data_IF_940332062324
#
_entry.id   IF_940332062324
#
_cell.length_a   1.000
_cell.length_b   1.000
_cell.length_c   1.000
_cell.angle_alpha   90.00
_cell.angle_beta   90.00
_cell.angle_gamma   90.00
#
_symmetry.space_group_name_H-M   'P 1'
#
loop_
_entity.id
_entity.type
_entity.pdbx_description
1 polymer ?
#
# COMPACT_ATOMS: atom_id res chain seq x y z
N UNK A 1 54.60 -31.79 -54.06
CA UNK A 1 54.71 -30.77 -52.86
C UNK A 1 53.35 -30.49 -52.37
N UNK A 2 51.94 -31.53 -51.89
CA UNK A 2 52.16 -31.40 -50.27
C UNK A 2 50.95 -30.61 -50.24
N UNK A 3 49.80 -30.53 -50.40
CA UNK A 3 48.48 -29.90 -50.01
C UNK A 3 48.63 -30.24 -48.36
N UNK A 4 48.15 -29.04 -48.34
CA UNK A 4 46.47 -29.50 -47.02
C UNK A 4 45.80 -28.48 -46.67
N UNK A 5 44.93 -29.14 -46.10
CA UNK A 5 43.25 -28.76 -45.69
C UNK A 5 43.63 -27.58 -44.67
N UNK A 6 42.84 -26.34 -44.33
CA UNK A 6 41.92 -26.30 -42.97
C UNK A 6 41.20 -25.13 -43.48
N UNK A 7 39.96 -25.67 -43.37
CA UNK A 7 38.75 -25.74 -42.44
C UNK A 7 37.87 -24.31 -42.30
N UNK A 8 36.40 -24.50 -42.74
CA UNK A 8 35.52 -23.55 -42.89
C UNK A 8 35.33 -23.12 -41.43
N UNK A 9 35.14 -21.94 -40.97
CA UNK A 9 34.43 -21.27 -40.01
C UNK A 9 32.93 -21.46 -40.00
N UNK A 10 32.06 -22.03 -40.29
CA UNK A 10 30.99 -22.01 -40.04
C UNK A 10 30.71 -20.84 -38.50
N UNK A 11 30.09 -19.54 -38.67
CA UNK A 11 29.31 -18.65 -37.74
C UNK A 11 27.96 -19.23 -37.10
N UNK A 12 28.14 -20.29 -36.00
CA UNK A 12 26.70 -20.25 -35.47
C UNK A 12 26.54 -19.58 -34.81
N UNK A 13 25.21 -18.67 -35.43
CA UNK A 13 24.63 -18.03 -34.98
C UNK A 13 24.05 -18.34 -33.46
N UNK A 14 24.46 -18.30 -32.30
CA UNK A 14 24.21 -18.40 -31.20
C UNK A 14 22.58 -17.93 -30.79
N UNK A 15 21.69 -18.49 -31.42
CA UNK A 15 20.24 -18.49 -30.29
C UNK A 15 20.45 -18.04 -29.45
N UNK A 16 20.88 -16.73 -28.71
CA UNK A 16 20.65 -16.25 -26.81
C UNK A 16 19.39 -17.22 -26.71
N UNK A 17 19.17 -17.95 -25.72
CA UNK A 17 17.55 -17.98 -26.02
C UNK A 17 16.87 -16.32 -24.49
N UNK A 18 16.57 -16.39 -25.41
CA UNK A 18 15.94 -14.84 -25.06
C UNK A 18 15.46 -14.42 -23.62
N UNK A 19 16.46 -13.71 -23.16
CA UNK A 19 16.40 -13.08 -21.88
C UNK A 19 14.72 -12.54 -21.83
N UNK A 20 14.09 -13.26 -21.47
CA UNK A 20 12.51 -12.62 -20.46
C UNK A 20 12.82 -11.39 -20.04
N UNK A 21 12.69 -10.25 -20.59
CA UNK A 21 13.15 -9.14 -19.42
C UNK A 21 11.93 -9.44 -18.92
N UNK A 22 11.93 -9.45 -17.40
CA UNK A 22 10.84 -9.78 -16.78
C UNK A 22 10.61 -8.45 -16.21
N UNK A 23 9.05 -7.91 -16.92
CA UNK A 23 8.36 -7.05 -16.67
C UNK A 23 8.57 -6.29 -15.03
N UNK A 24 8.77 -4.93 -14.75
CA UNK A 24 9.33 -4.85 -13.36
C UNK A 24 8.54 -4.92 -12.74
N UNK A 25 8.56 -5.14 -11.39
CA UNK A 25 7.21 -5.17 -10.31
C UNK A 25 7.10 -4.01 -9.90
N UNK A 26 5.80 -3.42 -10.87
CA UNK A 26 5.13 -2.57 -10.60
C UNK A 26 4.17 -1.81 -8.92
N UNK A 27 3.98 -3.06 -8.21
CA UNK A 27 4.49 -3.20 -6.95
C UNK A 27 5.07 -2.98 -5.84
N UNK A 28 6.55 -2.97 -6.09
CA UNK A 28 7.58 -2.51 -5.27
C UNK A 28 7.72 -0.81 -4.75
N UNK A 29 7.54 -0.91 -3.40
CA UNK A 29 7.28 0.03 -2.71
C UNK A 29 6.64 0.87 -2.78
N UNK A 30 5.49 0.29 -3.30
CA UNK A 30 4.21 0.99 -3.54
C UNK A 30 3.48 1.23 -1.89
N UNK A 31 2.43 1.79 -2.06
CA UNK A 31 1.30 1.73 -0.58
C UNK A 31 0.47 0.82 -0.38
N UNK A 32 0.77 0.12 1.36
CA UNK A 32 -0.18 -0.59 1.33
C UNK A 32 -1.13 0.30 2.33
N UNK A 33 -2.53 -0.09 2.38
CA UNK A 33 -3.94 0.25 2.78
C UNK A 33 -4.64 -0.57 3.64
N UNK A 34 -4.35 -0.50 5.11
CA UNK A 34 -4.98 -1.67 5.87
C UNK A 34 -4.68 -1.12 7.58
N UNK A 35 -5.42 -1.89 8.42
CA UNK A 35 -5.17 -1.91 9.76
C UNK A 35 -4.25 -2.98 9.77
N UNK A 36 -2.68 -2.43 10.59
CA UNK A 36 -2.05 -3.66 10.87
C UNK A 36 -0.81 -3.30 11.11
N UNK A 37 0.43 -3.91 10.75
CA UNK A 37 2.12 -3.63 11.04
C UNK A 37 2.87 -4.54 9.98
N UNK A 38 3.77 -3.29 9.67
CA UNK A 38 4.76 -3.57 8.88
C UNK A 38 4.25 -3.66 7.02
N UNK A 39 3.31 -2.81 7.05
CA UNK A 39 3.12 -2.49 5.42
C UNK A 39 3.17 -2.72 4.76
N UNK A 40 4.75 -2.11 4.85
CA UNK A 40 5.93 -2.11 3.59
C UNK A 40 5.94 -3.53 2.82
N UNK A 41 6.40 -4.67 3.88
CA UNK A 41 6.77 -5.75 3.90
C UNK A 41 5.96 -7.00 3.25
N UNK A 42 4.41 -6.29 2.54
CA UNK A 42 4.12 -6.94 1.38
C UNK A 42 4.00 -6.53 0.24
N UNK A 43 5.35 -5.63 0.18
CA UNK A 43 5.86 -4.90 -1.40
C UNK A 43 7.23 -4.44 -1.21
N UNK A 44 8.37 -4.91 -0.76
CA UNK A 44 9.61 -4.43 -0.49
C UNK A 44 10.75 -5.70 -1.46
N UNK A 45 9.69 -6.32 -2.13
CA UNK A 45 10.59 -7.32 -2.72
C UNK A 45 11.35 -8.88 -1.63
N UNK A 46 11.15 -8.51 -0.67
CA UNK A 46 11.76 -9.70 0.34
C UNK A 46 10.96 -10.59 0.69
N UNK A 47 10.70 -11.90 0.55
CA UNK A 47 10.18 -13.32 0.68
C UNK A 47 9.99 -13.54 2.11
N UNK A 48 11.18 -12.76 2.81
CA UNK A 48 11.29 -13.24 4.64
C UNK A 48 11.12 -11.85 5.59
N UNK A 49 10.23 -11.54 4.68
CA UNK A 49 9.24 -10.07 5.63
C UNK A 49 7.43 -10.24 5.45
N UNK A 50 6.97 -9.82 6.06
CA UNK A 50 5.75 -10.39 6.58
C UNK A 50 4.59 -8.88 7.07
N UNK A 51 3.48 -8.72 6.21
CA UNK A 51 2.54 -7.81 6.54
C UNK A 51 1.68 -8.31 7.33
N UNK A 52 1.56 -7.98 8.69
CA UNK A 52 0.67 -8.52 10.09
C UNK A 52 -0.62 -7.52 9.73
N UNK A 53 -1.98 -7.83 9.20
CA UNK A 53 -2.87 -7.61 9.77
C UNK A 53 -3.58 -7.28 10.82
N UNK A 54 -4.06 -6.22 11.14
CA UNK A 54 -5.12 -6.41 12.36
C UNK A 54 -6.29 -6.78 11.92
N UNK A 55 -7.28 -7.53 13.41
CA UNK A 55 -8.51 -7.40 12.67
C UNK A 55 -9.64 -6.40 12.65
N UNK A 56 -10.38 -6.48 12.23
CA UNK A 56 -11.17 -5.21 11.57
C UNK A 56 -12.99 -5.97 11.40
N UNK A 57 -13.59 -5.00 11.21
CA UNK A 57 -14.93 -5.71 10.92
C UNK A 57 -15.17 -5.61 9.34
N UNK A 58 -14.45 -5.08 8.43
CA UNK A 58 -14.43 -5.26 7.13
C UNK A 58 -13.26 -5.55 7.19
N UNK A 59 -12.72 -6.92 6.43
CA UNK A 59 -11.28 -7.50 6.34
C UNK A 59 -10.87 -7.42 5.26
N UNK A 60 -10.74 -6.15 5.22
CA UNK A 60 -9.76 -6.26 3.04
C UNK A 60 -9.14 -4.97 3.25
N UNK A 61 -7.71 -5.62 2.90
CA UNK A 61 -6.91 -4.28 2.78
C UNK A 61 -6.06 -4.58 1.38
N UNK A 62 -5.62 -2.83 0.79
CA UNK A 62 -4.90 -3.12 -0.49
C UNK A 62 -3.84 -2.61 -0.87
N UNK A 63 -3.48 -2.78 -2.07
CA UNK A 63 -2.28 -2.42 -2.59
C UNK A 63 -2.60 -1.02 -3.56
N UNK A 64 -1.56 0.18 -3.40
CA UNK A 64 -2.26 0.91 -4.50
C UNK A 64 -0.73 1.12 -5.39
N UNK A 65 -1.34 0.56 -6.70
CA UNK A 65 -0.19 0.97 -7.64
C UNK A 65 -0.08 2.34 -7.93
N UNK A 66 -0.49 3.44 -7.22
CA UNK A 66 -0.52 5.26 -7.98
C UNK A 66 -0.31 5.21 -9.14
N UNK A 67 -1.04 4.28 -10.15
CA UNK A 67 -1.52 4.59 -11.51
C UNK A 67 -2.55 3.29 -11.80
N UNK A 68 -2.87 3.46 -13.14
CA UNK A 68 -3.22 2.23 -13.75
C UNK A 68 -3.01 1.26 -14.89
N UNK A 69 -2.72 0.07 -14.46
CA UNK A 69 -1.70 -0.58 -14.95
C UNK A 69 -2.88 -1.98 -16.04
N UNK A 70 -2.02 -2.14 -16.99
CA UNK A 70 -2.85 -3.24 -17.83
C UNK A 70 -1.02 -4.82 -17.03
N UNK A 71 -1.88 -5.27 -16.40
CA UNK A 71 -1.26 -6.09 -15.78
C UNK A 71 -1.33 -7.60 -16.44
N UNK A 72 0.17 -7.99 -16.79
CA UNK A 72 0.38 -9.66 -16.98
C UNK A 72 -0.13 -10.47 -15.95
N UNK A 73 0.59 -10.05 -14.53
CA UNK A 73 0.45 -11.14 -13.71
C UNK A 73 0.06 -10.13 -12.27
N UNK A 74 -0.23 -11.08 -11.35
CA UNK A 74 -0.15 -10.52 -9.60
C UNK A 74 0.32 -11.68 -9.49
N UNK A 75 1.07 -11.79 -8.29
CA UNK A 75 1.53 -12.63 -7.70
C UNK A 75 2.27 -12.67 -6.24
N UNK A 76 1.21 -13.54 -5.81
CA UNK A 76 0.94 -13.08 -4.17
C UNK A 76 1.55 -14.65 -3.62
N UNK A 77 2.32 -14.28 -2.61
CA UNK A 77 3.64 -15.06 -1.50
C UNK A 77 2.49 -15.04 -0.37
N UNK A 78 2.42 -16.38 0.15
CA UNK A 78 2.32 -16.78 1.35
C UNK A 78 3.78 -16.04 2.47
N UNK A 79 3.15 -15.66 3.65
CA UNK A 79 4.49 -15.46 4.60
C UNK A 79 5.42 -16.83 4.92
N UNK A 80 6.86 -16.59 4.58
CA UNK A 80 7.62 -17.59 5.17
C UNK A 80 8.75 -16.91 5.97
N UNK A 81 8.36 -15.95 7.46
CA UNK A 81 8.88 -15.87 8.90
C UNK A 81 8.72 -16.90 9.82
N UNK A 82 9.84 -17.59 10.44
CA UNK A 82 9.40 -18.33 11.61
C UNK A 82 8.74 -17.85 12.67
N UNK A 83 8.62 -16.59 12.82
CA UNK A 83 8.05 -15.88 14.38
C UNK A 83 6.47 -16.29 13.92
N UNK A 84 5.96 -16.16 12.12
CA UNK A 84 4.56 -16.45 12.46
C UNK A 84 3.84 -17.59 12.12
N UNK A 85 4.58 -18.65 12.36
CA UNK A 85 4.22 -19.44 12.53
C UNK A 85 3.45 -20.42 11.03
N UNK A 86 2.26 -20.78 10.84
CA UNK A 86 1.16 -20.94 9.86
C UNK A 86 0.35 -19.97 9.57
N UNK A 87 0.36 -18.94 10.21
CA UNK A 87 -0.31 -18.04 10.03
C UNK A 87 -0.74 -17.57 8.49
N UNK A 88 -1.79 -17.40 8.10
CA UNK A 88 -2.06 -17.37 6.47
C UNK A 88 -2.03 -18.37 5.55
N UNK A 89 -1.87 -19.86 6.33
CA UNK A 89 -1.78 -21.37 5.94
C UNK A 89 -2.88 -21.98 6.16
N UNK A 90 -3.82 -22.59 4.76
CA UNK A 90 -5.01 -22.92 5.06
C UNK A 90 -6.21 -21.62 4.89
N UNK A 91 -5.92 -20.33 5.01
CA UNK A 91 -6.84 -19.76 5.59
C UNK A 91 -7.53 -19.34 3.98
N UNK A 92 -8.50 -19.22 3.73
CA UNK A 92 -8.71 -19.03 2.52
C UNK A 92 -9.31 -17.56 2.42
N UNK A 93 -9.06 -16.92 1.22
CA UNK A 93 -9.27 -15.58 1.12
C UNK A 93 -9.40 -14.90 -0.52
N UNK A 94 -10.04 -13.74 -0.99
CA UNK A 94 -10.02 -13.47 -2.14
C UNK A 94 -9.38 -12.35 -2.42
N UNK A 95 -9.44 -12.41 -3.90
CA UNK A 95 -8.90 -10.69 -4.52
C UNK A 95 -9.32 -10.32 -5.69
N UNK A 96 -9.80 -9.09 -5.00
CA UNK A 96 -10.63 -8.01 -5.93
C UNK A 96 -9.56 -7.28 -6.84
N UNK A 97 -10.12 -6.40 -7.81
CA UNK A 97 -9.20 -5.43 -8.79
C UNK A 97 -10.42 -3.88 -8.63
N UNK A 98 -9.51 -3.11 -8.91
CA UNK A 98 -10.31 -1.65 -8.84
C UNK A 98 -9.46 -0.80 -9.57
N UNK A 99 -10.27 0.26 -10.40
CA UNK A 99 -8.69 0.94 -11.09
C UNK A 99 -8.90 2.67 -10.98
N UNK A 100 -10.49 2.87 -10.61
CA UNK A 100 -10.97 4.35 -9.73
C UNK A 100 -10.27 4.39 -8.32
N UNK A 101 -10.00 5.80 -8.37
CA UNK A 101 -9.90 6.27 -7.26
C UNK A 101 -10.44 6.28 -5.80
N UNK A 102 -10.07 5.57 -4.89
CA UNK A 102 -10.20 5.36 -3.85
C UNK A 102 -9.75 6.04 -2.41
N UNK A 103 -10.21 6.90 -1.23
CA UNK A 103 -9.59 7.44 -0.60
C UNK A 103 -9.40 6.32 0.65
N UNK A 104 -8.46 6.31 0.79
CA UNK A 104 -7.75 5.36 2.25
C UNK A 104 -8.92 5.58 3.35
N UNK A 105 -9.28 6.41 3.77
CA UNK A 105 -10.65 6.72 4.19
C UNK A 105 -12.02 6.07 3.76
N UNK A 106 -12.84 5.09 3.89
CA UNK A 106 -14.17 4.92 3.24
C UNK A 106 -13.75 3.88 2.11
N UNK A 107 -12.66 3.58 1.68
CA UNK A 107 -12.81 2.76 0.79
C UNK A 107 -13.84 0.80 0.54
N UNK A 108 -13.98 0.92 2.08
CA UNK A 108 -15.58 -0.25 1.69
C UNK A 108 -16.78 0.35 0.87
N UNK A 109 -16.58 2.04 0.85
CA UNK A 109 -17.96 2.06 0.06
C UNK A 109 -17.72 2.37 -1.21
N UNK A 110 -17.24 1.77 -1.92
CA UNK A 110 -16.86 1.30 -3.36
C UNK A 110 -17.32 -0.36 -3.65
N UNK A 111 -17.23 -1.07 -2.42
CA UNK A 111 -17.75 -2.28 -2.65
C UNK A 111 -18.99 -2.73 -3.28
N UNK A 112 -19.43 -3.72 -3.90
CA UNK A 112 -18.57 -4.70 -4.15
C UNK A 112 -17.36 -4.77 -5.54
N UNK A 113 -15.88 -4.93 -5.70
CA UNK A 113 -15.20 -4.74 -6.37
C UNK A 113 -14.84 -5.78 -7.49
N UNK A 114 -14.43 -5.55 -8.70
CA UNK A 114 -14.13 -6.60 -9.53
C UNK A 114 -13.57 -7.99 -8.86
N UNK A 115 -14.35 -8.61 -8.59
CA UNK A 115 -13.62 -10.28 -8.37
C UNK A 115 -12.70 -10.49 -9.42
N UNK A 116 -11.15 -10.86 -8.66
CA UNK A 116 -10.44 -11.16 -9.60
C UNK A 116 -10.33 -13.21 -9.28
N UNK A 117 -10.56 -13.27 -8.07
CA UNK A 117 -10.21 -14.71 -7.90
C UNK A 117 -10.81 -15.12 -6.04
N UNK A 118 -11.66 -16.25 -5.93
CA UNK A 118 -11.92 -16.68 -4.49
C UNK A 118 -12.07 -17.80 -4.39
N UNK A 119 -11.51 -17.63 -2.81
CA UNK A 119 -11.23 -18.91 -2.16
C UNK A 119 -9.86 -19.77 -2.25
N UNK A 120 -9.01 -18.68 -2.57
CA UNK A 120 -7.81 -18.85 -2.99
C UNK A 120 -7.15 -19.23 -1.04
N UNK A 121 -5.79 -20.38 -1.54
CA UNK A 121 -5.45 -20.83 -0.40
C UNK A 121 -4.22 -21.33 -0.45
N UNK A 122 -3.24 -20.74 0.21
CA UNK A 122 -1.87 -21.39 0.54
C UNK A 122 -1.91 -22.52 1.21
N UNK A 123 -1.25 -23.67 1.03
CA UNK A 123 -0.99 -24.64 1.36
C UNK A 123 0.27 -24.67 2.32
N UNK A 124 1.32 -24.02 1.99
CA UNK A 124 3.01 -24.13 2.86
C UNK A 124 2.80 -22.72 2.92
N UNK A 125 3.89 -22.53 3.51
CA UNK A 125 4.95 -21.34 4.06
C UNK A 125 5.34 -21.05 2.60
N UNK A 126 5.39 -19.24 1.99
CA UNK A 126 5.83 -19.34 1.09
C UNK A 126 5.85 -19.36 -0.21
N UNK A 127 4.61 -20.32 -0.26
CA UNK A 127 4.12 -20.55 -1.71
C UNK A 127 3.68 -19.45 -2.24
N UNK A 128 3.47 -19.42 -3.84
CA UNK A 128 3.33 -19.11 -4.44
C UNK A 128 1.82 -19.08 -5.67
N UNK A 129 0.96 -17.40 -5.81
CA UNK A 129 -0.27 -18.15 -6.21
C UNK A 129 -0.24 -16.79 -7.18
N UNK A 130 -0.21 -17.38 -8.18
CA UNK A 130 -0.05 -16.60 -9.52
C UNK A 130 -1.55 -16.21 -10.14
N UNK A 131 -2.13 -14.88 -10.50
CA UNK A 131 -2.78 -14.36 -10.65
C UNK A 131 -3.23 -13.88 -12.35
N UNK A 132 -3.65 -13.72 -13.02
CA UNK A 132 -3.99 -12.73 -14.42
C UNK A 132 -5.30 -12.15 -14.37
N UNK A 133 -5.20 -10.76 -14.30
CA UNK A 133 -6.18 -9.85 -14.34
C UNK A 133 -6.38 -9.46 -16.23
N UNK A 134 -7.60 -9.28 -16.37
CA UNK A 134 -8.25 -8.71 -17.79
C UNK A 134 -8.58 -7.63 -18.05
N UNK A 135 -8.67 -7.18 -16.88
CA UNK A 135 -9.59 -5.60 -16.43
C UNK A 135 -8.13 -4.88 -15.84
N UNK A 136 -7.83 -3.46 -16.45
CA UNK A 136 -7.20 -2.57 -15.96
C UNK A 136 -7.08 -2.43 -13.92
N UNK A 137 -5.95 -2.11 -13.79
CA UNK A 137 -6.07 -2.91 -11.99
C UNK A 137 -4.96 -1.01 -11.84
N UNK A 138 -5.54 -0.12 -10.38
CA UNK A 138 -5.02 0.67 -9.77
C UNK A 138 -4.75 -0.25 -8.26
N UNK A 139 -5.39 -0.54 -7.67
CA UNK A 139 -5.79 -1.04 -5.95
C UNK A 139 -5.70 -2.94 -5.95
N UNK A 140 -5.21 -3.73 -5.72
CA UNK A 140 -5.24 -4.82 -5.76
C UNK A 140 -5.32 -5.02 -4.31
N UNK A 141 -6.92 -5.66 -3.88
CA UNK A 141 -7.62 -5.98 -2.93
C UNK A 141 -7.78 -6.86 -2.50
N UNK A 142 -7.41 -7.58 -0.95
CA UNK A 142 -7.15 -8.62 -0.60
C UNK A 142 -8.02 -8.55 0.89
N UNK A 143 -8.57 -9.75 0.96
CA UNK A 143 -9.86 -9.96 2.18
C UNK A 143 -10.63 -11.06 1.76
N UNK A 144 -11.37 -11.02 2.39
CA UNK A 144 -13.04 -12.04 2.38
C UNK A 144 -14.13 -11.28 2.78
N UNK A 145 -15.36 -11.78 2.60
CA UNK A 145 -16.44 -10.93 3.82
C UNK A 145 -16.80 -11.59 4.96
N UNK A 146 -16.88 -10.82 5.68
CA UNK A 146 -16.77 -11.00 7.25
C UNK A 146 -17.91 -11.91 7.70
N UNK A 147 -18.31 -12.94 7.49
CA UNK A 147 -19.15 -14.01 8.15
C UNK A 147 -19.68 -13.38 9.97
N UNK A 148 -19.13 -13.32 9.84
CA UNK A 148 -19.23 -13.26 11.97
C UNK A 148 -19.26 -11.39 12.22
N UNK A 149 -19.99 -10.91 11.31
CA UNK A 149 -20.46 -9.60 11.30
C UNK A 149 -21.28 -9.29 12.74
N UNK A 150 -21.14 -8.19 13.56
CA UNK A 150 -19.98 -6.79 13.85
C UNK A 150 -18.79 -7.29 14.13
N UNK A 151 -18.28 -9.12 14.65
CA UNK A 151 -16.99 -9.26 14.99
C UNK A 151 -15.83 -8.92 14.15
N UNK A 152 -14.68 -8.45 14.83
CA UNK A 152 -13.78 -8.35 14.03
C UNK A 152 -13.00 -9.70 13.46
N UNK A 153 -12.11 -10.26 12.22
CA UNK A 153 -11.62 -10.94 11.94
C UNK A 153 -10.42 -10.48 10.86
N UNK A 154 -9.61 -11.40 11.14
CA UNK A 154 -8.15 -10.87 10.92
C UNK A 154 -8.12 -10.97 9.02
N UNK A 155 -7.81 -9.94 8.21
CA UNK A 155 -7.59 -10.40 7.11
C UNK A 155 -6.18 -11.41 7.09
N UNK A 156 -6.04 -11.72 5.80
CA UNK A 156 -5.11 -12.68 5.43
C UNK A 156 -3.56 -11.90 5.32
N UNK A 157 -2.79 -12.83 6.74
CA UNK A 157 -1.60 -12.70 6.21
C UNK A 157 -0.98 -12.93 5.03
N UNK A 158 -0.37 -11.73 4.86
CA UNK A 158 1.11 -12.14 3.50
C UNK A 158 1.95 -11.30 3.26
N UNK A 159 3.34 -12.68 2.74
CA UNK A 159 4.60 -12.05 2.75
C UNK A 159 5.21 -11.29 1.94
N UNK A 160 4.71 -11.26 0.21
CA UNK A 160 4.67 -10.29 -0.50
C UNK A 160 3.86 -10.28 -1.79
N UNK A 161 3.59 -9.30 -2.09
CA UNK A 161 2.73 -9.02 -3.89
C UNK A 161 3.23 -8.38 -4.23
N UNK A 162 4.00 -9.17 -5.52
CA UNK A 162 4.09 -8.63 -7.03
C UNK A 162 3.25 -8.28 -7.97
N UNK A 163 3.51 -7.46 -8.69
CA UNK A 163 2.82 -7.29 -9.78
C UNK A 163 3.39 -6.77 -10.95
N UNK A 164 3.18 -7.05 -12.28
CA UNK A 164 4.09 -7.30 -13.34
C UNK A 164 2.92 -6.84 -14.75
N UNK A 165 3.68 -5.68 -15.24
CA UNK A 165 2.80 -5.33 -16.40
C UNK A 165 2.93 -3.69 -16.78
N UNK A 166 2.37 -3.17 -17.79
CA UNK A 166 2.79 -1.47 -18.45
C UNK A 166 1.67 -0.84 -17.88
N UNK A 167 2.03 0.32 -17.89
CA UNK A 167 1.07 1.27 -16.94
C UNK A 167 0.16 1.79 -18.35
N UNK A 168 -0.78 2.13 -17.82
CA UNK A 168 -2.19 2.56 -19.03
C UNK A 168 -2.31 3.97 -18.70
N UNK A 169 -2.12 4.28 -17.57
CA UNK A 169 -2.55 5.94 -17.47
C UNK A 169 -2.33 6.37 -16.49
N UNK A 170 -1.88 7.77 -15.80
CA UNK A 170 -2.08 8.15 -14.52
C UNK A 170 -3.00 7.81 -13.49
N UNK A 171 -2.92 7.55 -12.58
CA UNK A 171 -3.97 7.48 -11.33
C UNK A 171 -4.68 9.03 -11.51
N UNK A 172 -6.17 8.54 -11.13
CA UNK A 172 -7.21 10.00 -10.90
C UNK A 172 -6.84 10.69 -9.47
N UNK A 173 -5.87 10.17 -8.95
CA UNK A 173 -5.90 10.57 -7.30
C UNK A 173 -5.73 12.16 -7.47
N UNK A 174 -6.89 12.93 -6.72
CA UNK A 174 -6.90 14.20 -6.33
C UNK A 174 -5.25 14.66 -5.72
N UNK A 175 -4.92 15.84 -6.83
CA UNK A 175 -3.74 16.17 -6.00
C UNK A 175 -3.80 17.20 -5.15
N UNK A 176 -3.01 16.64 -3.75
CA UNK A 176 -3.06 17.87 -2.84
C UNK A 176 -2.29 19.20 -3.42
N UNK A 177 -2.35 20.45 -3.48
CA UNK A 177 -2.08 21.23 -3.41
C UNK A 177 -0.85 21.35 -2.80
N UNK A 178 -0.14 21.99 -3.62
CA UNK A 178 1.20 22.43 -2.84
C UNK A 178 1.50 23.43 -2.80
N UNK A 179 2.36 23.83 -1.85
CA UNK A 179 2.54 24.95 -1.64
C UNK A 179 3.90 25.34 -2.70
N UNK A 180 3.93 26.34 -3.62
CA UNK A 180 4.89 26.90 -4.76
C UNK A 180 6.13 27.52 -4.25
N UNK A 181 5.75 27.82 -2.46
CA UNK A 181 7.06 28.52 -2.03
C UNK A 181 7.88 27.86 -2.07
N UNK A 182 9.36 28.46 -1.68
CA UNK A 182 10.54 27.63 -1.46
C UNK A 182 10.59 27.25 0.20
N UNK A 183 11.26 25.82 0.31
CA UNK A 183 11.08 25.02 1.42
C UNK A 183 11.34 26.13 2.66
N UNK A 184 10.52 26.46 3.46
CA UNK A 184 11.26 27.29 4.77
C UNK A 184 11.98 26.30 5.56
N UNK A 185 12.95 26.62 5.99
CA UNK A 185 14.15 26.32 6.99
C UNK A 185 13.13 26.37 7.81
N UNK A 186 12.82 25.20 8.80
CA UNK A 186 12.18 25.52 10.24
C UNK A 186 10.69 25.48 10.10
N UNK A 187 10.45 25.28 8.97
CA UNK A 187 8.38 25.20 8.25
C UNK A 187 7.69 24.68 9.69
N UNK A 188 7.97 23.66 10.53
CA UNK A 188 7.64 22.90 11.86
C UNK A 188 7.94 24.32 12.94
N UNK A 189 8.28 24.76 13.11
CA UNK A 189 8.60 25.74 13.96
C UNK A 189 8.08 27.24 13.46
N UNK A 190 7.99 27.43 11.98
CA UNK A 190 6.75 28.90 12.37
C UNK A 190 5.52 28.14 11.92
N UNK A 191 5.19 27.17 11.78
CA UNK A 191 3.35 26.98 11.32
C UNK A 191 3.01 26.45 13.12
N UNK A 192 4.23 25.90 13.69
CA UNK A 192 3.92 25.83 15.19
C UNK A 192 3.78 27.22 16.04
N UNK A 193 4.49 27.76 15.34
CA UNK A 193 4.46 29.08 16.06
C UNK A 193 3.16 30.46 15.85
N UNK A 194 2.65 30.27 14.46
CA UNK A 194 1.54 30.99 14.05
C UNK A 194 0.30 29.91 14.21
N UNK A 195 0.02 28.72 14.88
CA UNK A 195 -0.83 28.41 15.88
C UNK A 195 -0.72 28.37 17.09
N UNK A 196 0.15 28.38 17.76
CA UNK A 196 0.45 28.23 19.14
C UNK A 196 0.91 29.36 19.66
N UNK A 197 1.31 30.15 18.95
CA UNK A 197 2.25 31.16 19.91
C UNK A 197 3.21 31.18 20.50
N UNK A 198 3.33 31.58 21.92
CA UNK A 198 4.58 31.00 22.38
C UNK A 198 3.93 29.96 23.41
N UNK A 199 2.59 29.44 23.53
CA UNK A 199 1.69 28.41 24.72
C UNK A 199 3.06 27.04 24.16
N UNK A 200 3.13 26.56 25.22
CA UNK A 200 4.05 25.06 25.73
C UNK A 200 3.17 24.24 25.68
N UNK A 201 2.22 24.21 26.59
CA UNK A 201 1.29 23.14 26.62
C UNK A 201 -0.25 23.40 26.27
N UNK A 202 -0.67 22.43 25.35
CA UNK A 202 -2.17 22.53 25.31
C UNK A 202 -3.14 21.25 25.96
N UNK A 203 -3.94 21.74 26.12
CA UNK A 203 -4.77 21.09 27.06
C UNK A 203 -6.31 20.12 26.11
N UNK A 204 -6.53 19.01 25.98
CA UNK A 204 -7.67 18.40 24.71
C UNK A 204 -7.62 17.30 25.77
N UNK A 205 -8.88 17.07 25.61
CA UNK A 205 -10.15 15.57 26.21
C UNK A 205 -11.54 15.28 25.26
N UNK A 206 -11.90 14.24 24.78
CA UNK A 206 -11.61 13.10 24.65
C UNK A 206 -11.45 12.44 23.55
N UNK A 207 -11.66 11.23 22.96
CA UNK A 207 -10.82 10.33 22.32
C UNK A 207 -11.34 8.92 20.94
N UNK A 208 -10.68 9.74 20.02
CA UNK A 208 -10.47 8.59 19.42
C UNK A 208 -10.13 9.04 17.85
N UNK A 209 -8.89 8.68 16.70
CA UNK A 209 -8.46 8.33 15.60
C UNK A 209 -7.35 8.85 15.51
N UNK A 210 -6.47 7.57 15.00
CA UNK A 210 -5.29 7.58 14.14
C UNK A 210 -4.88 8.74 13.23
N UNK A 211 -4.68 9.71 13.51
CA UNK A 211 -3.71 10.48 12.33
C UNK A 211 -2.06 9.98 12.34
N UNK A 212 -1.49 9.29 11.37
CA UNK A 212 0.03 9.23 11.24
C UNK A 212 0.96 10.77 10.71
N UNK A 213 1.88 11.42 10.81
CA UNK A 213 1.85 12.27 10.22
C UNK A 213 2.37 12.13 8.94
N UNK A 214 2.23 12.88 7.48
CA UNK A 214 2.30 13.04 6.70
C UNK A 214 3.66 14.21 6.16
N UNK A 215 4.48 13.34 6.14
CA UNK A 215 6.18 13.86 6.01
C UNK A 215 5.88 14.44 4.19
N UNK A 216 5.16 14.27 3.91
CA UNK A 216 4.99 14.21 2.17
C UNK A 216 4.48 15.75 1.66
N UNK A 217 2.81 15.67 2.91
CA UNK A 217 2.68 16.78 2.89
C UNK A 217 2.67 18.29 3.67
N UNK A 218 3.93 18.06 4.74
CA UNK A 218 4.33 19.53 5.56
C UNK A 218 3.17 19.48 6.63
N UNK A 219 2.68 18.25 7.51
CA UNK A 219 1.52 18.64 8.13
C UNK A 219 2.57 18.59 9.49
N UNK A 220 1.76 19.82 10.49
CA UNK A 220 2.86 20.00 11.75
C UNK A 220 2.05 19.56 12.67
N UNK A 221 2.38 18.43 13.28
CA UNK A 221 1.41 17.68 15.06
C UNK A 221 1.58 19.01 16.15
N UNK A 222 0.62 19.51 16.69
CA UNK A 222 0.61 20.75 17.47
C UNK A 222 0.45 19.80 18.99
N UNK A 223 -0.28 18.84 19.11
CA UNK A 223 -0.57 17.77 20.24
C UNK A 223 -0.03 16.89 20.06
N UNK A 224 0.28 16.35 21.14
CA UNK A 224 0.63 14.47 21.24
C UNK A 224 -0.30 14.34 23.01
N UNK A 225 -0.57 12.80 22.72
CA UNK A 225 -0.94 12.05 23.86
C UNK A 225 -0.15 10.84 23.96
N UNK A 226 -0.70 9.80 23.43
CA UNK A 226 -0.13 8.47 23.02
C UNK A 226 0.15 8.34 21.48
N UNK A 227 -0.80 9.18 21.09
CA UNK A 227 -1.27 10.02 19.46
C UNK A 227 -1.13 11.48 19.22
N UNK A 228 -0.90 11.87 17.53
CA UNK A 228 -1.24 13.34 17.78
C UNK A 228 -2.51 13.56 17.93
N UNK A 229 -3.16 14.13 18.56
CA UNK A 229 -4.22 15.02 18.97
C UNK A 229 -4.68 16.06 18.37
N UNK A 230 -3.69 17.05 17.62
CA UNK A 230 -3.97 17.91 17.03
C UNK A 230 -3.06 18.11 15.97
N UNK A 231 -3.13 18.92 14.63
CA UNK A 231 -2.50 18.94 13.69
C UNK A 231 -2.94 20.33 13.16
N UNK A 232 -1.78 21.03 12.40
CA UNK A 232 -1.67 22.10 11.48
C UNK A 232 -1.74 21.16 10.07
N UNK A 233 -2.82 21.50 9.58
CA UNK A 233 -2.87 21.03 7.41
C UNK A 233 -2.48 21.88 6.65
N UNK A 234 -1.31 21.95 6.46
CA UNK A 234 -1.46 22.92 4.81
C UNK A 234 -1.27 22.73 3.85
N UNK A 235 -2.13 23.42 2.75
CA UNK A 235 -2.47 22.50 1.58
C UNK A 235 -2.23 23.97 0.62
N UNK A 236 -1.02 24.13 -0.06
CA UNK A 236 -0.96 25.66 -0.42
C UNK A 236 -0.85 27.07 0.33
N UNK A 237 -2.07 27.60 -0.03
CA UNK A 237 -2.21 28.65 0.69
C UNK A 237 -3.65 28.38 1.60
N UNK A 238 -4.41 27.33 1.62
CA UNK A 238 -5.31 26.92 2.27
C UNK A 238 -4.58 26.27 3.55
N UNK A 239 -5.12 26.59 4.99
CA UNK A 239 -4.64 26.04 6.47
C UNK A 239 -5.53 25.78 7.73
N UNK A 240 -5.44 25.00 7.83
CA UNK A 240 -6.53 24.18 8.56
C UNK A 240 -6.04 24.04 10.11
N UNK A 241 -6.02 24.01 11.10
CA UNK A 241 -5.82 23.24 12.48
C UNK A 241 -7.69 21.97 12.57
N UNK A 242 -6.32 20.78 12.60
CA UNK A 242 -7.66 19.91 13.08
C UNK A 242 -7.29 19.66 14.68
N UNK A 243 -8.45 19.55 15.29
CA UNK A 243 -8.20 19.27 16.58
C UNK A 243 -9.11 17.87 16.85
N UNK A 244 -8.70 16.87 17.34
CA UNK A 244 -9.38 15.40 17.44
C UNK A 244 -9.98 15.56 18.80
N UNK A 245 -10.97 16.18 18.60
CA UNK A 245 -12.24 15.93 20.08
C UNK A 245 -13.37 16.23 19.56
N UNK A 246 -14.40 15.72 21.17
CA UNK A 246 -15.85 16.13 21.16
C UNK A 246 -16.43 17.18 20.79
N UNK A 247 -17.12 17.65 20.09
CA UNK A 247 -17.99 18.79 20.04
C UNK A 247 -19.10 19.07 21.35
N UNK A 248 -18.87 19.35 22.58
CA UNK A 248 -19.27 19.84 23.74
C UNK A 248 -20.69 20.84 23.45
N UNK A 249 -21.82 19.88 22.70
CA UNK A 249 -22.76 21.32 22.43
C UNK A 249 -23.38 21.49 23.95
N UNK A 250 -23.04 22.68 24.34
CA UNK A 250 -23.70 23.50 25.40
C UNK A 250 -25.21 23.02 25.43
N UNK A 251 -25.64 22.15 25.95
CA UNK A 251 -27.63 22.51 26.65
C UNK A 251 -27.54 23.27 27.42
#
# INVERSE_FOLDING_TARGET
MIGHHLLGFYLALLLSPGVRSESPNVALNKKVVGRGRWHSCAVDGKFHTTFSPSAVQFPYYYVDLGAVYNLTSINLFCQNEATFGDQGVNVPFDVQIYDQYMSDCGFEKHYPWNVLATNLTFKRKGEEIVLKPEKPVQYIIIGRPNNNYPRSVQPIVIGEVQAHGEKLRESNVPKVPKDDRPPIPHHYWETRKAVLGTQDIIEMDPSYGYFKPNEEYMDVVLGWYDDPTAMAVVRGKAKMVVVMGHTFIKK
#
